data_IF_753510019251
#
_entry.id   IF_753510019251
#
_cell.length_a   1.000
_cell.length_b   1.000
_cell.length_c   1.000
_cell.angle_alpha   90.00
_cell.angle_beta   90.00
_cell.angle_gamma   90.00
#
_symmetry.space_group_name_H-M   'P 1'
#
loop_
_entity.id
_entity.type
_entity.pdbx_description
1 polymer ?
#
# COMPACT_ATOMS: atom_id res chain seq x y z
N UNK A 1 57.76 -71.47 -29.72
CA UNK A 1 56.56 -70.35 -30.24
C UNK A 1 55.68 -70.01 -29.17
N UNK A 2 56.21 -69.13 -28.07
CA UNK A 2 55.67 -68.56 -26.41
C UNK A 2 54.01 -67.68 -26.77
N UNK A 3 53.05 -68.31 -26.87
CA UNK A 3 51.48 -67.59 -26.74
C UNK A 3 51.15 -66.49 -25.21
N UNK A 4 51.28 -65.42 -25.27
CA UNK A 4 51.41 -64.92 -24.29
C UNK A 4 49.57 -64.13 -23.79
N UNK A 5 49.21 -64.77 -23.18
CA UNK A 5 47.47 -63.84 -22.93
C UNK A 5 47.82 -62.92 -22.56
N UNK A 6 46.94 -61.86 -23.09
CA UNK A 6 46.68 -60.59 -23.01
C UNK A 6 45.39 -60.39 -22.26
N UNK A 7 45.35 -60.20 -20.68
CA UNK A 7 43.52 -60.31 -20.37
C UNK A 7 43.37 -58.18 -20.52
N UNK A 8 42.31 -58.19 -20.43
CA UNK A 8 41.74 -56.88 -20.64
C UNK A 8 41.25 -56.58 -19.21
N UNK A 9 41.44 -55.64 -18.30
CA UNK A 9 41.30 -55.22 -17.17
C UNK A 9 40.30 -54.05 -17.63
N UNK A 10 38.75 -54.18 -18.10
CA UNK A 10 37.75 -52.98 -17.96
C UNK A 10 37.67 -52.64 -16.53
N UNK A 11 37.77 -51.33 -16.37
CA UNK A 11 38.05 -50.59 -15.30
C UNK A 11 36.16 -49.79 -15.18
N UNK A 12 35.47 -50.35 -14.34
CA UNK A 12 34.27 -49.89 -14.45
C UNK A 12 34.16 -48.46 -13.65
N UNK A 13 33.73 -47.25 -14.19
CA UNK A 13 33.95 -46.16 -13.48
C UNK A 13 32.15 -45.86 -12.70
N UNK A 14 32.57 -46.30 -11.46
CA UNK A 14 31.42 -46.05 -10.53
C UNK A 14 31.20 -44.02 -10.02
N UNK A 15 29.62 -43.59 -11.74
CA UNK A 15 29.16 -42.80 -11.16
C UNK A 15 28.61 -42.48 -10.07
N UNK A 16 28.61 -41.83 -9.32
CA UNK A 16 27.90 -41.58 -7.79
C UNK A 16 27.04 -40.52 -8.79
N UNK A 17 25.62 -40.77 -8.42
CA UNK A 17 24.37 -39.93 -8.03
C UNK A 17 24.82 -38.49 -7.39
N UNK A 18 25.11 -37.38 -8.23
CA UNK A 18 24.94 -36.29 -7.53
C UNK A 18 23.44 -35.94 -7.01
N UNK A 19 23.23 -36.41 -5.78
CA UNK A 19 22.03 -35.93 -5.25
C UNK A 19 21.58 -34.37 -5.66
N UNK A 20 20.92 -34.08 -6.61
CA UNK A 20 20.42 -32.68 -6.74
C UNK A 20 19.57 -32.18 -5.22
N UNK A 21 20.08 -31.51 -4.33
CA UNK A 21 19.31 -31.42 -3.38
C UNK A 21 18.30 -29.91 -4.11
N UNK A 22 16.69 -30.94 -3.62
CA UNK A 22 15.98 -29.82 -3.68
C UNK A 22 15.97 -28.67 -2.77
N UNK A 23 15.17 -27.51 -3.78
CA UNK A 23 15.30 -26.24 -3.49
C UNK A 23 14.32 -26.04 -2.41
N UNK A 24 14.10 -25.60 -1.10
CA UNK A 24 13.27 -25.38 -0.22
C UNK A 24 12.26 -24.32 -0.64
N UNK A 25 11.03 -24.42 -0.78
CA UNK A 25 9.98 -23.81 -1.67
C UNK A 25 9.78 -22.65 -0.38
N UNK A 26 9.43 -21.61 -1.26
CA UNK A 26 9.26 -20.22 -0.11
C UNK A 26 7.68 -19.95 -1.09
N UNK A 27 6.28 -20.09 -0.44
CA UNK A 27 5.07 -19.48 -1.06
C UNK A 27 4.99 -18.34 -0.53
N UNK A 28 4.76 -17.42 -1.79
CA UNK A 28 4.29 -16.04 -1.80
C UNK A 28 2.76 -15.34 -2.01
N UNK A 29 1.75 -15.17 -1.49
CA UNK A 29 0.97 -14.76 -1.91
C UNK A 29 0.99 -13.12 -2.02
N UNK A 30 0.37 -12.59 -3.23
CA UNK A 30 0.49 -11.13 -3.25
C UNK A 30 -0.82 -10.80 -3.72
N UNK A 31 -1.35 -9.43 -4.20
CA UNK A 31 -2.60 -9.16 -5.14
C UNK A 31 -1.91 -8.01 -6.05
N UNK A 32 -0.55 -7.91 -6.60
CA UNK A 32 -0.08 -7.44 -7.52
C UNK A 32 -0.39 -7.65 -8.96
N UNK A 33 -1.14 -6.73 -9.61
CA UNK A 33 -1.06 -6.99 -11.03
C UNK A 33 -0.22 -5.51 -11.97
N UNK A 34 -0.26 -6.02 -13.31
CA UNK A 34 -0.23 -4.90 -14.22
C UNK A 34 1.34 -4.44 -13.92
N UNK A 35 2.12 -3.41 -13.69
CA UNK A 35 3.42 -3.35 -13.83
C UNK A 35 3.72 -3.40 -12.62
N UNK A 36 3.27 -3.56 -11.59
CA UNK A 36 3.36 -3.92 -10.36
C UNK A 36 3.87 -5.15 -10.08
N UNK A 37 3.17 -6.56 -10.65
CA UNK A 37 3.04 -7.93 -11.23
C UNK A 37 3.94 -8.03 -11.80
N UNK A 38 4.69 -7.39 -12.80
CA UNK A 38 5.58 -7.47 -13.40
C UNK A 38 7.28 -7.35 -12.55
N UNK A 39 7.27 -6.38 -11.69
CA UNK A 39 8.35 -5.99 -10.81
C UNK A 39 8.52 -7.02 -9.76
N UNK A 40 7.72 -7.57 -9.26
CA UNK A 40 7.36 -8.19 -7.82
C UNK A 40 7.88 -9.47 -9.01
N UNK A 41 7.84 -10.00 -9.99
CA UNK A 41 7.91 -11.59 -10.56
C UNK A 41 9.72 -11.62 -10.87
N UNK A 42 10.32 -10.14 -11.55
CA UNK A 42 11.94 -9.57 -11.58
C UNK A 42 12.38 -9.73 -9.76
N UNK A 43 11.84 -9.21 -9.19
CA UNK A 43 12.61 -9.20 -7.89
C UNK A 43 12.76 -10.99 -7.41
N UNK A 44 11.41 -11.93 -7.57
CA UNK A 44 10.99 -13.35 -7.21
C UNK A 44 12.22 -14.26 -8.39
N UNK A 45 12.34 -13.70 -9.43
CA UNK A 45 13.50 -13.68 -10.40
C UNK A 45 14.95 -14.12 -10.00
N UNK A 46 15.38 -12.78 -9.44
CA UNK A 46 16.70 -12.51 -9.31
C UNK A 46 17.03 -13.19 -7.92
N UNK A 47 15.87 -13.46 -6.71
CA UNK A 47 16.32 -13.71 -5.89
C UNK A 47 16.61 -15.01 -6.19
N UNK A 48 15.99 -15.80 -6.79
CA UNK A 48 15.82 -17.41 -7.25
C UNK A 48 17.02 -17.09 -7.76
N UNK A 49 17.51 -16.49 -8.62
CA UNK A 49 19.09 -16.64 -10.06
C UNK A 49 20.06 -16.54 -9.10
N UNK A 50 19.93 -16.11 -7.55
CA UNK A 50 21.23 -15.42 -7.10
C UNK A 50 21.75 -16.38 -5.65
N UNK A 51 20.57 -17.22 -5.77
CA UNK A 51 20.94 -18.55 -5.22
C UNK A 51 20.26 -19.96 -5.63
N UNK A 52 21.10 -20.83 -4.65
CA UNK A 52 20.69 -22.18 -4.71
C UNK A 52 20.17 -22.87 -3.79
N UNK A 53 19.48 -22.25 -2.60
CA UNK A 53 19.24 -22.65 -1.52
C UNK A 53 17.50 -23.02 -1.18
N UNK A 54 16.88 -21.94 -1.92
CA UNK A 54 15.74 -21.33 -1.84
C UNK A 54 15.16 -21.44 -3.17
N UNK A 55 13.68 -21.50 -3.18
CA UNK A 55 12.67 -21.58 -4.66
C UNK A 55 11.53 -20.42 -4.15
N UNK A 56 11.60 -19.18 -4.40
CA UNK A 56 9.96 -18.41 -3.90
C UNK A 56 9.08 -18.66 -5.07
N UNK A 57 7.80 -18.93 -4.79
CA UNK A 57 7.20 -19.58 -5.43
C UNK A 57 5.82 -18.55 -5.52
N UNK A 58 6.13 -17.40 -6.48
CA UNK A 58 4.80 -16.41 -6.22
C UNK A 58 3.68 -16.86 -6.80
N UNK A 59 2.51 -15.95 -6.04
CA UNK A 59 1.26 -16.46 -6.14
C UNK A 59 -0.13 -15.17 -6.10
N UNK A 60 -0.31 -14.52 -7.50
CA UNK A 60 -1.15 -13.57 -7.19
C UNK A 60 -2.74 -14.30 -6.48
N UNK A 61 -3.40 -13.67 -5.53
CA UNK A 61 -4.34 -13.56 -5.20
C UNK A 61 -5.87 -12.66 -5.23
N UNK A 62 -5.50 -12.19 -6.30
CA UNK A 62 -6.74 -11.34 -6.85
C UNK A 62 -6.00 -9.75 -6.14
N UNK A 63 -7.39 -8.75 -5.99
CA UNK A 63 -6.91 -7.58 -5.07
C UNK A 63 -6.92 -7.81 -3.53
N UNK A 64 -6.52 -6.85 -2.94
CA UNK A 64 -5.98 -7.21 -1.44
C UNK A 64 -7.01 -7.33 -0.29
N UNK A 65 -8.13 -7.51 -0.58
CA UNK A 65 -9.20 -7.96 0.60
C UNK A 65 -9.24 -9.07 -0.02
N UNK A 66 -9.09 -10.07 -1.37
CA UNK A 66 -9.29 -11.44 -1.84
C UNK A 66 -8.01 -12.38 -1.00
N UNK A 67 -6.80 -11.38 -1.08
CA UNK A 67 -5.59 -12.01 -0.90
C UNK A 67 -5.24 -11.73 0.53
N UNK A 68 -6.12 -10.92 1.66
CA UNK A 68 -6.42 -11.41 2.92
C UNK A 68 -7.36 -11.98 3.41
N UNK A 69 -8.30 -12.49 2.75
CA UNK A 69 -9.60 -13.32 2.83
C UNK A 69 -9.28 -14.90 2.28
N UNK A 70 -8.24 -15.11 1.29
CA UNK A 70 -7.78 -16.66 0.77
C UNK A 70 -7.13 -16.67 2.05
N UNK A 71 -6.10 -15.93 2.90
CA UNK A 71 -4.89 -16.65 3.52
C UNK A 71 -5.56 -16.41 5.02
N UNK A 72 -6.44 -16.16 5.39
CA UNK A 72 -7.45 -16.61 6.34
C UNK A 72 -8.13 -17.53 6.00
N UNK A 73 -8.61 -17.81 4.93
CA UNK A 73 -9.26 -19.15 4.26
C UNK A 73 -8.03 -20.61 4.71
N UNK A 74 -7.31 -19.95 4.02
CA UNK A 74 -6.26 -21.34 3.90
C UNK A 74 -5.79 -21.65 4.99
N UNK A 75 -5.28 -20.31 6.07
CA UNK A 75 -5.42 -20.88 8.00
C UNK A 75 -6.17 -21.81 8.63
N UNK A 76 -7.07 -21.84 8.08
CA UNK A 76 -8.58 -22.42 8.76
C UNK A 76 -8.25 -23.66 8.08
N UNK A 77 -8.02 -23.94 7.37
CA UNK A 77 -7.86 -25.27 5.68
C UNK A 77 -6.38 -25.88 6.29
N UNK A 78 -5.50 -25.35 7.45
CA UNK A 78 -3.97 -25.29 7.17
C UNK A 78 -3.20 -25.79 6.14
N UNK A 79 -3.75 -24.43 5.04
CA UNK A 79 -2.73 -25.07 3.71
C UNK A 79 -2.48 -23.31 3.30
N UNK A 80 -1.87 -22.86 4.64
CA UNK A 80 -1.31 -21.30 4.38
C UNK A 80 0.14 -20.92 3.79
N UNK A 81 0.18 -19.88 3.15
CA UNK A 81 1.39 -19.84 2.53
C UNK A 81 2.82 -19.74 3.23
N UNK A 82 3.81 -19.67 3.14
CA UNK A 82 4.67 -18.89 3.57
C UNK A 82 4.69 -17.31 4.07
N UNK A 83 4.47 -16.85 3.10
CA UNK A 83 4.37 -15.23 3.33
C UNK A 83 3.06 -15.19 2.79
N UNK A 84 2.34 -14.03 3.45
CA UNK A 84 1.02 -13.18 2.62
C UNK A 84 1.17 -12.09 2.99
N UNK A 85 0.84 -11.54 1.79
CA UNK A 85 1.15 -9.50 1.87
C UNK A 85 -0.21 -9.40 2.11
N UNK A 86 -0.46 -8.43 3.39
CA UNK A 86 -1.84 -8.23 3.97
C UNK A 86 -1.64 -6.30 3.64
N UNK A 87 -2.64 -5.45 3.32
CA UNK A 87 -2.79 -4.06 3.15
C UNK A 87 -3.00 -3.80 4.50
N UNK A 88 -2.55 -2.38 4.59
CA UNK A 88 -2.76 -2.07 5.97
C UNK A 88 -3.85 -2.32 7.00
N UNK A 89 -5.32 -2.27 6.12
CA UNK A 89 -6.02 -2.54 6.80
C UNK A 89 -6.65 -3.87 7.35
N UNK A 90 -5.68 -4.55 7.15
CA UNK A 90 -5.60 -6.23 7.56
C UNK A 90 -4.57 -6.08 8.63
N UNK A 91 -4.12 -4.99 9.05
CA UNK A 91 -3.01 -4.79 10.23
C UNK A 91 -3.48 -5.70 11.80
N UNK A 92 -4.67 -4.97 12.47
CA UNK A 92 -5.21 -5.27 13.22
C UNK A 92 -6.00 -6.71 13.55
N UNK A 93 -6.34 -7.43 12.40
CA UNK A 93 -7.12 -8.91 12.32
C UNK A 93 -5.37 -9.53 12.55
N UNK A 94 -4.70 -9.30 11.86
CA UNK A 94 -2.97 -9.96 12.00
C UNK A 94 -2.99 -10.16 13.09
N UNK A 95 -2.92 -9.09 13.94
CA UNK A 95 -2.46 -9.11 14.79
C UNK A 95 -3.10 -9.36 16.12
N UNK A 96 -4.22 -9.88 15.75
CA UNK A 96 -4.95 -10.09 17.06
C UNK A 96 -5.27 -11.92 16.69
N UNK A 97 -5.42 -12.27 15.52
CA UNK A 97 -4.85 -13.83 15.16
C UNK A 97 -3.82 -14.67 15.54
N UNK A 98 -4.21 -14.84 17.05
CA UNK A 98 -2.92 -15.47 17.85
C UNK A 98 -2.13 -16.59 17.07
N UNK A 99 -1.38 -17.36 17.03
CA UNK A 99 -0.88 -18.19 16.86
C UNK A 99 -1.09 -18.31 14.92
N UNK A 100 -1.82 -17.44 14.31
CA UNK A 100 -1.65 -17.30 12.88
C UNK A 100 -0.63 -17.03 11.89
N UNK A 101 0.41 -16.00 12.68
CA UNK A 101 1.43 -15.47 12.18
C UNK A 101 2.63 -15.47 13.05
N UNK A 102 4.38 -15.65 12.61
CA UNK A 102 5.13 -15.62 13.29
C UNK A 102 5.80 -14.34 12.44
N UNK A 103 6.15 -13.55 13.96
CA UNK A 103 6.64 -12.04 14.17
C UNK A 103 7.79 -11.80 13.26
N UNK A 104 8.20 -10.95 11.99
CA UNK A 104 9.16 -10.83 11.29
C UNK A 104 10.68 -10.73 11.80
N UNK A 105 10.39 -9.84 12.84
CA UNK A 105 11.60 -9.59 13.88
C UNK A 105 12.31 -11.23 14.53
N UNK A 106 11.43 -12.46 14.62
CA UNK A 106 11.51 -13.64 15.48
C UNK A 106 11.92 -14.63 14.15
N UNK A 107 11.37 -14.46 13.15
CA UNK A 107 11.69 -14.99 11.63
C UNK A 107 13.37 -14.50 11.30
N UNK A 108 13.54 -13.45 11.24
CA UNK A 108 14.95 -12.85 11.18
C UNK A 108 15.97 -13.13 12.06
N UNK A 109 15.45 -13.52 13.10
CA UNK A 109 16.60 -13.52 13.85
C UNK A 109 17.08 -15.07 14.29
N UNK A 110 16.16 -16.03 13.72
CA UNK A 110 15.78 -17.22 13.77
C UNK A 110 16.97 -17.82 12.35
N UNK A 111 16.70 -17.26 11.22
CA UNK A 111 16.94 -17.39 9.93
C UNK A 111 18.72 -16.88 10.28
N UNK A 112 19.05 -16.13 10.92
CA UNK A 112 20.61 -15.61 11.33
C UNK A 112 20.71 -14.62 10.24
N UNK A 113 19.45 -13.56 9.27
CA UNK A 113 19.79 -12.59 8.46
C UNK A 113 20.30 -11.61 9.33
N UNK A 114 21.14 -10.53 8.48
CA UNK A 114 21.11 -9.33 9.43
C UNK A 114 19.44 -8.66 9.58
N UNK A 115 19.24 -7.99 10.26
CA UNK A 115 18.02 -7.75 10.25
C UNK A 115 17.98 -6.07 11.70
N UNK A 116 18.18 -4.72 10.55
CA UNK A 116 18.03 -3.67 11.70
C UNK A 116 16.78 -2.96 11.39
N UNK A 117 16.28 -3.06 12.64
CA UNK A 117 14.85 -2.56 12.72
C UNK A 117 14.46 -1.01 12.76
N UNK A 118 16.03 -0.61 13.08
CA UNK A 118 16.07 0.95 13.14
C UNK A 118 16.39 1.41 11.53
N UNK A 119 16.78 0.53 10.42
CA UNK A 119 16.98 1.31 9.60
C UNK A 119 15.72 1.51 8.37
N UNK A 120 14.90 0.99 9.03
CA UNK A 120 13.47 1.01 8.45
C UNK A 120 12.66 2.54 9.11
N UNK A 121 12.11 3.00 7.99
CA UNK A 121 11.48 4.60 8.01
C UNK A 121 10.29 4.31 9.41
N UNK A 122 10.82 5.54 10.25
CA UNK A 122 9.89 5.11 11.93
C UNK A 122 8.38 5.05 11.12
N UNK A 123 7.68 6.31 10.05
CA UNK A 123 6.61 6.62 9.75
C UNK A 123 6.22 5.32 8.88
N UNK A 124 6.97 4.40 8.35
CA UNK A 124 6.31 3.60 8.10
C UNK A 124 6.51 2.21 8.91
N UNK A 125 7.66 2.10 9.82
CA UNK A 125 7.27 0.80 10.27
C UNK A 125 6.81 0.37 11.59
N UNK A 126 6.01 1.86 12.06
CA UNK A 126 5.23 2.09 13.05
C UNK A 126 4.01 1.93 13.19
N UNK A 127 3.76 1.40 11.55
CA UNK A 127 1.78 0.67 11.54
C UNK A 127 1.96 -0.35 11.99
N UNK A 128 3.25 -1.19 12.08
CA UNK A 128 3.50 -2.51 11.50
C UNK A 128 4.41 -3.36 13.19
N UNK A 129 4.11 -2.21 13.88
CA UNK A 129 5.00 -2.95 15.10
C UNK A 129 4.29 -3.08 16.40
N UNK A 130 4.78 -3.99 17.51
CA UNK A 130 4.10 -4.04 18.54
C UNK A 130 4.43 -2.40 19.39
N UNK A 131 3.28 -2.27 20.54
CA UNK A 131 3.59 -1.33 21.17
C UNK A 131 5.22 -1.17 21.67
N UNK A 132 6.00 -1.58 22.19
CA UNK A 132 7.28 -2.06 21.87
C UNK A 132 8.50 -1.86 20.75
N UNK A 133 8.11 -1.72 19.83
CA UNK A 133 8.61 -1.32 18.37
C UNK A 133 9.11 -2.68 18.14
N UNK A 134 8.65 -3.66 17.87
CA UNK A 134 9.26 -5.11 17.46
C UNK A 134 7.76 -5.03 16.58
N UNK A 135 9.18 -5.24 15.18
CA UNK A 135 8.57 -5.36 13.94
C UNK A 135 7.49 -6.75 13.71
N UNK A 136 6.17 -6.69 13.13
CA UNK A 136 5.75 -8.00 13.13
C UNK A 136 5.20 -8.57 11.96
N UNK A 137 5.17 -7.75 10.84
CA UNK A 137 5.63 -7.65 9.32
C UNK A 137 6.79 -6.87 8.78
N UNK A 138 6.91 -7.37 7.62
CA UNK A 138 8.08 -6.12 6.84
C UNK A 138 7.15 -5.22 6.02
N UNK A 139 7.23 -4.36 6.14
CA UNK A 139 6.85 -3.16 5.48
C UNK A 139 7.16 -3.13 4.04
N UNK A 140 6.84 -3.31 2.86
CA UNK A 140 7.08 -4.03 1.83
C UNK A 140 6.58 -2.90 0.34
N UNK A 141 5.33 -2.36 0.28
CA UNK A 141 4.72 -1.09 -0.28
C UNK A 141 4.47 -0.24 0.35
N UNK A 142 4.47 0.99 1.04
CA UNK A 142 4.21 2.07 1.74
C UNK A 142 3.96 3.08 0.64
N UNK A 143 2.55 3.44 0.30
CA UNK A 143 2.49 5.10 -0.24
C UNK A 143 1.61 5.76 0.40
N UNK A 144 1.34 6.64 0.09
CA UNK A 144 0.31 7.49 0.52
C UNK A 144 -0.44 8.50 -0.89
N UNK A 145 -1.72 9.20 -0.45
CA UNK A 145 -1.82 9.69 -1.51
C UNK A 145 -1.42 11.16 -1.43
N UNK A 146 -1.27 11.19 -3.14
CA UNK A 146 -0.91 12.61 -4.08
C UNK A 146 -1.91 13.20 -4.97
N UNK A 147 -1.93 14.26 -5.49
CA UNK A 147 -3.02 14.95 -6.53
C UNK A 147 -1.96 14.72 -7.84
N UNK A 148 -2.43 13.55 -8.77
CA UNK A 148 -1.78 13.75 -10.10
C UNK A 148 -2.24 15.00 -11.10
N UNK A 149 -1.73 15.66 -12.21
CA UNK A 149 -1.70 16.58 -12.62
C UNK A 149 -1.68 16.53 -14.13
N UNK A 150 -3.01 16.64 -14.64
CA UNK A 150 -2.31 16.22 -16.38
C UNK A 150 -2.05 17.49 -16.90
N UNK A 151 -1.13 18.37 -17.47
CA UNK A 151 -0.93 19.62 -17.73
C UNK A 151 -1.56 20.13 -19.32
N UNK A 152 -1.23 18.84 -19.51
CA UNK A 152 -1.74 19.63 -21.00
C UNK A 152 -3.00 19.35 -21.24
N UNK A 153 -4.14 19.02 -20.34
CA UNK A 153 -5.90 18.66 -20.35
C UNK A 153 -5.69 20.26 -19.64
N UNK A 154 -5.04 20.91 -18.30
CA UNK A 154 -5.27 22.02 -17.92
C UNK A 154 -5.20 23.17 -19.04
N UNK A 155 -4.20 22.53 -19.67
CA UNK A 155 -3.08 24.21 -20.96
C UNK A 155 -4.76 23.82 -21.78
N UNK A 156 -5.11 22.35 -22.30
CA UNK A 156 -6.17 22.90 -23.72
C UNK A 156 -7.71 23.18 -23.07
N UNK A 157 -7.55 23.24 -21.90
CA UNK A 157 -9.03 23.78 -21.42
C UNK A 157 -9.01 25.43 -20.91
N UNK A 158 -8.08 25.71 -20.74
CA UNK A 158 -6.87 27.21 -20.44
C UNK A 158 -7.25 27.61 -19.39
N UNK A 159 -6.82 26.53 -18.68
CA UNK A 159 -6.39 26.63 -17.24
C UNK A 159 -4.63 26.70 -17.15
N UNK A 160 -4.58 27.63 -16.58
CA UNK A 160 -2.66 27.48 -16.44
C UNK A 160 -2.33 26.62 -15.48
N UNK A 161 -1.52 25.86 -16.10
CA UNK A 161 -1.15 24.07 -15.39
C UNK A 161 -0.46 24.65 -13.68
N UNK A 162 -0.22 25.93 -14.07
CA UNK A 162 0.93 26.13 -12.33
C UNK A 162 0.28 27.22 -11.22
N UNK A 163 -1.47 27.14 -11.37
CA UNK A 163 -2.41 27.03 -11.36
C UNK A 163 -1.92 26.57 -9.33
N UNK A 164 -1.98 27.42 -8.21
CA UNK A 164 -2.29 27.06 -7.06
C UNK A 164 -3.27 25.84 -7.13
N UNK A 165 -2.70 24.74 -6.30
CA UNK A 165 -4.17 23.60 -5.56
C UNK A 165 -3.63 23.12 -4.42
N UNK A 166 -2.95 24.03 -3.58
CA UNK A 166 -2.90 23.68 -2.07
C UNK A 166 -3.54 23.29 -1.37
N UNK A 167 -4.89 24.06 -1.42
CA UNK A 167 -6.10 23.57 -0.99
C UNK A 167 -7.52 23.14 -1.22
N UNK A 168 -7.99 22.84 -1.20
CA UNK A 168 -9.60 22.18 -1.56
C UNK A 168 -10.65 22.95 -2.15
N UNK A 169 -10.19 24.23 -1.59
CA UNK A 169 -11.04 25.62 -1.90
C UNK A 169 -10.44 26.17 -3.40
N UNK A 170 -8.88 25.79 -3.36
CA UNK A 170 -8.50 26.26 -4.17
C UNK A 170 -8.77 25.22 -6.05
N UNK A 171 -8.63 23.85 -5.80
CA UNK A 171 -9.11 23.01 -6.35
C UNK A 171 -10.56 22.68 -6.70
N UNK A 172 -11.35 23.27 -6.07
CA UNK A 172 -12.78 23.65 -6.52
C UNK A 172 -12.93 24.72 -7.41
N UNK A 173 -11.96 25.77 -7.45
CA UNK A 173 -12.04 26.98 -8.26
C UNK A 173 -11.52 26.33 -10.00
N UNK A 174 -10.19 25.57 -9.97
CA UNK A 174 -9.82 24.60 -10.95
C UNK A 174 -10.55 24.07 -11.62
N UNK A 175 -11.39 23.34 -10.53
CA UNK A 175 -12.45 22.29 -11.03
C UNK A 175 -13.67 23.49 -12.11
N UNK A 176 -13.88 24.15 -11.79
CA UNK A 176 -15.04 25.38 -12.44
C UNK A 176 -14.16 25.71 -13.72
N UNK A 177 -13.01 26.15 -13.68
CA UNK A 177 -12.29 26.08 -15.25
C UNK A 177 -12.38 25.41 -15.54
N UNK A 178 -12.16 24.33 -15.78
CA UNK A 178 -11.75 23.04 -16.66
C UNK A 178 -12.81 22.66 -17.20
N UNK A 179 -13.95 22.85 -15.97
CA UNK A 179 -15.55 22.45 -16.51
C UNK A 179 -16.02 23.41 -17.75
N UNK A 180 -15.71 24.66 -17.54
CA UNK A 180 -16.09 25.94 -18.28
C UNK A 180 -15.00 25.69 -19.68
N UNK A 181 -14.10 25.56 -19.50
CA UNK A 181 -12.94 24.62 -20.89
C UNK A 181 -13.32 23.47 -21.53
N UNK A 182 -14.74 22.85 -21.53
CA UNK A 182 -14.89 22.00 -21.98
C UNK A 182 -13.98 20.60 -21.70
N UNK A 183 -13.79 20.39 -19.95
CA UNK A 183 -13.29 18.87 -19.50
C UNK A 183 -13.65 18.07 -19.09
N UNK A 184 -14.13 16.99 -19.70
CA UNK A 184 -15.31 16.29 -19.19
C UNK A 184 -14.86 15.65 -17.77
N UNK A 185 -13.74 15.32 -17.41
CA UNK A 185 -13.30 14.81 -16.35
C UNK A 185 -11.96 15.60 -15.71
N UNK A 186 -13.05 16.48 -15.18
CA UNK A 186 -11.96 17.46 -13.95
C UNK A 186 -11.54 16.96 -12.96
N UNK A 187 -11.56 15.90 -12.25
CA UNK A 187 -11.34 15.19 -11.09
C UNK A 187 -11.76 13.78 -11.43
N UNK A 188 -11.01 12.66 -10.86
CA UNK A 188 -11.48 11.13 -10.63
C UNK A 188 -10.23 11.24 -9.13
N UNK A 189 -10.75 10.21 -8.77
CA UNK A 189 -10.69 9.97 -7.80
C UNK A 189 -10.44 7.54 -7.76
N UNK A 190 -9.50 7.31 -6.96
CA UNK A 190 -8.92 6.25 -6.24
C UNK A 190 -9.22 6.23 -4.67
N UNK A 191 -9.47 4.55 -4.22
CA UNK A 191 -9.39 4.61 -2.81
C UNK A 191 -9.85 5.07 -2.18
N UNK A 192 -11.40 5.41 -2.42
CA UNK A 192 -12.16 7.11 -2.01
C UNK A 192 -12.02 6.96 -0.58
N UNK A 193 -12.59 6.07 0.03
CA UNK A 193 -12.11 5.54 1.67
C UNK A 193 -10.76 6.00 2.41
N UNK A 194 -9.67 5.89 1.88
CA UNK A 194 -8.81 5.62 2.31
C UNK A 194 -7.97 7.66 2.21
N UNK A 195 -8.69 7.92 0.63
CA UNK A 195 -8.16 9.48 0.22
C UNK A 195 -8.93 10.03 1.15
N UNK A 196 -10.42 10.27 1.04
CA UNK A 196 -11.33 11.34 1.53
C UNK A 196 -11.96 11.47 3.01
N UNK A 197 -11.13 10.14 3.27
CA UNK A 197 -11.66 10.72 4.49
C UNK A 197 -10.83 10.12 5.52
N UNK A 198 -9.69 8.73 5.57
CA UNK A 198 -8.77 8.58 6.08
C UNK A 198 -7.44 9.26 6.57
N UNK A 199 -6.85 9.24 5.06
CA UNK A 199 -6.17 10.42 4.86
C UNK A 199 -6.69 11.94 5.20
N UNK A 200 -7.78 12.26 4.82
CA UNK A 200 -8.25 13.77 4.81
C UNK A 200 -8.66 14.12 6.20
N UNK A 201 -8.60 12.82 7.78
CA UNK A 201 -8.84 12.88 8.73
C UNK A 201 -7.72 13.06 9.62
N UNK A 202 -6.59 12.24 8.95
CA UNK A 202 -5.17 12.42 9.60
C UNK A 202 -4.85 14.08 9.09
N UNK A 203 -4.77 14.40 7.77
CA UNK A 203 -3.79 15.56 7.07
C UNK A 203 -4.76 16.68 8.01
N UNK A 204 -5.99 17.01 8.32
CA UNK A 204 -6.31 17.72 9.27
C UNK A 204 -6.52 17.91 10.32
N UNK A 205 -5.47 16.78 10.66
CA UNK A 205 -5.40 16.16 12.64
C UNK A 205 -7.30 15.90 13.52
N UNK A 206 -8.00 15.85 13.06
CA UNK A 206 -8.59 15.03 13.07
C UNK A 206 -9.22 13.99 13.34
N UNK A 207 -10.34 13.23 14.41
CA UNK A 207 -10.01 11.47 14.71
C UNK A 207 -10.59 11.02 13.72
N UNK A 208 -10.21 10.20 13.23
CA UNK A 208 -11.67 8.74 12.39
C UNK A 208 -11.74 7.89 13.11
N UNK A 209 -11.43 7.77 14.25
CA UNK A 209 -11.72 6.61 15.31
C UNK A 209 -11.02 7.13 17.26
N UNK A 210 -12.03 6.87 18.13
CA UNK A 210 -11.36 6.97 19.30
C UNK A 210 -10.29 6.24 19.60
N UNK A 211 -9.50 6.37 20.58
CA UNK A 211 -8.60 5.46 21.43
C UNK A 211 -7.41 5.45 20.42
N UNK A 212 -6.72 6.65 20.23
CA UNK A 212 -5.80 7.10 19.30
C UNK A 212 -6.01 6.46 17.69
N UNK A 213 -7.17 6.38 16.99
CA UNK A 213 -7.85 5.54 15.87
C UNK A 213 -7.43 4.15 16.30
N UNK A 214 -8.05 3.89 17.23
CA UNK A 214 -8.03 2.29 17.55
C UNK A 214 -6.12 1.74 18.11
N UNK A 215 -5.17 2.61 18.08
CA UNK A 215 -4.17 2.27 18.83
C UNK A 215 -4.46 1.40 20.01
N UNK A 216 -5.05 2.50 21.03
CA UNK A 216 -4.89 2.76 22.30
C UNK A 216 -5.83 1.33 23.35
N UNK A 217 -6.70 1.31 22.21
CA UNK A 217 -7.55 0.12 22.55
C UNK A 217 -8.55 -0.76 21.73
N UNK A 218 -9.21 -1.81 21.77
CA UNK A 218 -10.43 -2.35 20.78
C UNK A 218 -11.59 -1.62 21.41
N UNK A 219 -12.01 -1.09 22.36
CA UNK A 219 -13.19 -0.80 22.56
C UNK A 219 -13.62 1.28 22.00
N UNK A 220 -12.39 1.15 20.85
CA UNK A 220 -12.20 2.27 20.02
C UNK A 220 -14.08 2.33 19.02
N UNK A 221 -14.53 3.39 19.13
CA UNK A 221 -15.66 3.72 18.38
C UNK A 221 -15.25 4.69 16.87
N UNK A 222 -15.49 4.46 16.08
CA UNK A 222 -15.55 5.45 14.61
C UNK A 222 -16.44 6.82 14.98
N UNK A 223 -15.07 7.85 14.37
CA UNK A 223 -15.49 9.51 14.24
C UNK A 223 -15.60 9.84 13.36
N UNK A 224 -16.31 9.36 12.26
CA UNK A 224 -15.61 9.84 10.34
C UNK A 224 -17.29 10.47 10.49
N UNK A 225 -17.77 10.72 11.41
CA UNK A 225 -19.37 12.25 10.64
C UNK A 225 -19.14 13.37 11.54
N UNK A 226 -17.80 13.57 11.73
CA UNK A 226 -17.85 14.63 12.45
C UNK A 226 -17.66 15.84 11.25
N UNK A 227 -18.29 17.34 11.67
CA UNK A 227 -18.11 18.62 10.89
C UNK A 227 -17.51 18.45 9.77
N UNK A 228 -15.92 18.68 9.61
CA UNK A 228 -14.75 18.52 8.85
C UNK A 228 -14.96 17.59 7.79
N UNK A 229 -14.93 16.12 8.23
CA UNK A 229 -15.78 15.13 7.29
C UNK A 229 -16.56 15.24 6.47
N UNK A 230 -18.00 15.79 6.78
CA UNK A 230 -18.82 15.76 6.27
C UNK A 230 -18.80 16.96 5.83
N UNK A 231 -18.31 17.86 5.59
CA UNK A 231 -18.47 19.36 5.07
C UNK A 231 -17.35 18.72 3.32
N UNK A 232 -16.13 18.50 3.89
CA UNK A 232 -15.13 17.81 2.65
C UNK A 232 -16.23 16.63 1.77
N UNK A 233 -16.90 15.82 2.40
CA UNK A 233 -17.56 15.15 1.31
C UNK A 233 -19.33 15.56 0.73
N UNK A 234 -19.33 17.00 1.48
CA UNK A 234 -20.52 17.45 0.83
C UNK A 234 -20.06 18.01 -0.01
N UNK A 235 -19.23 18.25 0.10
CA UNK A 235 -18.31 19.38 -1.22
C UNK A 235 -17.91 18.43 -2.51
N UNK A 236 -17.27 17.29 -2.27
CA UNK A 236 -17.39 16.13 -3.47
C UNK A 236 -18.42 15.82 -3.75
N UNK A 237 -19.95 15.50 -3.11
CA UNK A 237 -21.10 15.09 -3.41
C UNK A 237 -21.61 16.12 -4.63
N UNK A 238 -21.53 17.51 -4.23
CA UNK A 238 -21.72 18.07 -5.06
C UNK A 238 -21.33 18.65 -6.36
N UNK A 239 -19.75 18.68 -6.65
CA UNK A 239 -18.70 18.09 -7.30
C UNK A 239 -18.95 17.47 -8.26
N UNK A 240 -19.79 15.73 -7.85
CA UNK A 240 -20.12 15.16 -8.28
C UNK A 240 -21.46 15.24 -9.26
N UNK A 241 -22.47 16.22 -8.56
CA UNK A 241 -23.72 16.65 -9.09
C UNK A 241 -23.38 17.01 -10.52
N UNK A 242 -22.53 18.29 -9.83
CA UNK A 242 -21.84 19.43 -11.40
C UNK A 242 -21.30 18.82 -12.23
N UNK A 243 -20.79 17.32 -12.33
CA UNK A 243 -19.58 16.62 -13.49
C UNK A 243 -18.55 17.23 -13.09
N UNK A 244 -18.22 18.08 -11.94
CA UNK A 244 -16.63 17.89 -11.60
C UNK A 244 -15.90 17.04 -11.35
N UNK A 245 -17.04 15.79 -10.67
CA UNK A 245 -15.75 14.67 -9.95
C UNK A 245 -16.39 13.46 -10.42
N UNK A 246 -15.52 12.39 -11.27
CA UNK A 246 -16.68 11.55 -11.88
C UNK A 246 -16.04 10.55 -10.96
N UNK A 247 -17.15 9.79 -10.05
CA UNK A 247 -16.37 8.60 -9.83
C UNK A 247 -16.91 7.18 -10.46
N UNK A 248 -15.61 6.26 -10.40
CA UNK A 248 -15.52 5.64 -11.44
C UNK A 248 -14.97 4.14 -10.95
N UNK A 249 -15.27 4.18 -9.39
CA UNK A 249 -15.12 2.67 -8.78
C UNK A 249 -14.19 3.04 -7.23
N UNK A 250 -14.46 1.75 -6.53
CA UNK A 250 -13.60 2.08 -5.22
C UNK A 250 -12.26 1.81 -4.90
N UNK A 251 -11.35 1.25 -5.82
CA UNK A 251 -10.05 1.50 -5.56
C UNK A 251 -9.26 2.02 -6.93
N UNK A 252 -8.57 1.48 -7.93
CA UNK A 252 -7.86 2.43 -8.79
C UNK A 252 -8.57 2.05 -10.43
N UNK A 253 -10.01 2.03 -10.55
CA UNK A 253 -10.74 1.64 -11.52
C UNK A 253 -10.49 3.20 -12.76
N UNK A 254 -10.42 4.36 -11.98
CA UNK A 254 -9.85 5.43 -12.68
C UNK A 254 -8.86 5.34 -12.74
N UNK A 255 -7.80 4.78 -12.52
CA UNK A 255 -6.67 5.19 -13.27
C UNK A 255 -6.09 4.73 -14.51
N UNK A 256 -6.79 4.10 -15.34
CA UNK A 256 -7.02 4.06 -16.75
C UNK A 256 -6.96 5.23 -17.54
N UNK A 257 -7.82 6.11 -16.88
CA UNK A 257 -9.09 7.44 -17.70
C UNK A 257 -7.75 8.17 -17.77
N UNK A 258 -7.44 8.81 -16.15
CA UNK A 258 -6.28 9.60 -16.23
C UNK A 258 -4.96 9.31 -17.48
N UNK A 259 -4.28 7.82 -17.16
CA UNK A 259 -3.62 7.33 -18.24
C UNK A 259 -3.43 7.60 -19.42
N UNK A 260 -5.01 7.53 -19.72
CA UNK A 260 -5.04 7.81 -21.26
C UNK A 260 -5.47 9.89 -21.71
N UNK A 261 -5.22 10.45 -20.52
CA UNK A 261 -5.22 11.49 -20.70
C UNK A 261 -6.81 11.68 -20.42
N UNK A 262 -7.15 11.34 -20.22
CA UNK A 262 -9.17 11.78 -20.16
C UNK A 262 -9.50 12.66 -19.14
N UNK A 263 -8.48 12.01 -18.17
CA UNK A 263 -8.82 13.46 -17.05
C UNK A 263 -7.87 14.11 -16.21
N UNK A 264 -8.20 15.43 -15.91
CA UNK A 264 -7.21 16.54 -16.08
C UNK A 264 -6.20 16.68 -14.54
N UNK A 265 -6.96 15.91 -13.26
CA UNK A 265 -6.87 15.99 -11.68
C UNK A 265 -6.69 14.42 -11.36
N UNK A 266 -5.78 13.84 -11.07
CA UNK A 266 -6.64 12.48 -10.25
C UNK A 266 -5.80 12.13 -8.61
N UNK A 267 -6.34 12.21 -7.30
CA UNK A 267 -6.08 11.71 -6.60
C UNK A 267 -5.99 10.40 -6.28
N UNK A 268 -4.73 9.84 -5.89
CA UNK A 268 -4.51 8.41 -6.10
C UNK A 268 -3.42 8.45 -5.36
N UNK A 269 -2.81 6.49 -4.97
CA UNK A 269 -1.45 6.22 -3.99
C UNK A 269 -0.42 7.49 -5.47
N UNK A 270 0.81 7.81 -4.29
CA UNK A 270 2.14 7.97 -5.23
C UNK A 270 2.86 6.58 -6.18
N UNK A 271 2.45 5.73 -5.82
CA UNK A 271 2.00 4.16 -6.46
C UNK A 271 1.85 4.36 -7.60
N UNK A 272 0.81 5.04 -7.92
CA UNK A 272 0.51 5.29 -9.16
C UNK A 272 1.56 5.80 -10.26
N UNK A 273 2.57 5.98 -10.15
CA UNK A 273 3.72 6.37 -10.55
C UNK A 273 3.92 5.68 -11.85
N UNK A 274 4.51 3.98 -11.08
CA UNK A 274 4.69 3.16 -12.10
C UNK A 274 3.39 3.00 -13.71
N UNK A 275 2.38 3.05 -13.55
CA UNK A 275 1.88 2.97 -14.86
C UNK A 275 1.60 4.16 -15.07
N UNK A 276 1.93 5.33 -14.68
CA UNK A 276 1.35 7.17 -15.16
C UNK A 276 2.77 7.22 -16.02
N UNK A 277 4.08 7.11 -15.43
CA UNK A 277 5.13 6.97 -15.80
C UNK A 277 5.59 6.12 -17.07
N UNK A 278 5.05 5.09 -17.30
CA UNK A 278 4.67 4.30 -18.44
C UNK A 278 3.91 4.31 -19.43
N UNK A 279 2.79 4.71 -18.97
CA UNK A 279 1.67 5.05 -19.85
C UNK A 279 1.48 6.28 -20.06
N UNK A 280 1.30 7.84 -19.99
CA UNK A 280 1.30 8.29 -20.30
C UNK A 280 2.07 9.21 -21.34
N UNK A 281 1.02 10.13 -22.21
CA UNK A 281 1.86 10.63 -23.78
C UNK A 281 1.45 12.03 -23.36
N UNK A 282 1.56 12.71 -22.03
CA UNK A 282 1.06 13.67 -21.85
C UNK A 282 1.92 14.46 -20.58
N UNK A 283 2.40 15.88 -20.57
CA UNK A 283 3.23 16.31 -19.36
C UNK A 283 2.06 16.43 -18.31
N UNK A 284 3.09 15.31 -17.28
CA UNK A 284 2.02 15.25 -16.10
C UNK A 284 2.84 15.57 -14.70
N UNK A 285 2.41 15.69 -13.68
CA UNK A 285 3.13 16.56 -12.08
C UNK A 285 2.24 16.20 -11.29
N UNK A 286 3.16 15.51 -10.16
CA UNK A 286 2.64 15.26 -8.43
C UNK A 286 2.80 16.31 -8.07
N UNK A 287 1.58 16.69 -7.33
CA UNK A 287 1.45 17.53 -5.79
C UNK A 287 1.17 17.09 -5.13
N UNK A 288 1.20 18.15 -3.73
CA UNK A 288 0.37 17.43 -2.36
C UNK A 288 -0.93 17.00 -2.30
N UNK A 289 -1.36 16.70 -1.75
CA UNK A 289 -2.96 16.67 -1.58
C UNK A 289 -3.21 17.34 -0.94
N UNK A 290 -4.17 18.20 -1.19
CA UNK A 290 -5.05 19.48 -1.27
C UNK A 290 -5.37 19.25 0.57
N UNK A 291 -5.90 20.29 1.25
CA UNK A 291 -6.17 20.34 2.69
C UNK A 291 -7.56 21.93 2.87
N UNK A 292 -8.43 21.58 3.46
CA UNK A 292 -8.91 22.77 3.54
C UNK A 292 -8.35 23.73 4.68
N UNK A 293 -8.42 24.53 4.40
CA UNK A 293 -7.80 25.88 4.87
C UNK A 293 -9.21 26.26 5.94
N UNK A 294 -9.84 25.91 5.82
CA UNK A 294 -10.88 26.29 6.58
C UNK A 294 -11.17 25.75 8.07
N UNK A 295 -10.43 24.06 7.60
CA UNK A 295 -10.40 22.95 8.90
C UNK A 295 -8.97 23.29 9.42
N UNK A 296 -8.62 23.38 9.01
CA UNK A 296 -6.36 23.83 9.30
C UNK A 296 -5.63 24.56 8.53
N UNK A 297 -4.89 25.67 9.59
CA UNK A 297 -3.82 26.52 8.55
C UNK A 297 -2.98 26.04 7.74
N UNK A 298 -2.49 24.84 8.37
CA UNK A 298 -1.77 23.61 7.45
C UNK A 298 -1.84 22.65 7.73
N UNK A 299 -1.27 21.57 6.98
CA UNK A 299 -2.05 20.07 6.88
C UNK A 299 -1.02 19.67 7.62
N UNK A 300 -1.59 18.40 8.61
CA UNK A 300 -0.52 17.30 9.13
C UNK A 300 0.19 16.85 8.34
N UNK A 301 0.50 15.36 9.00
CA UNK A 301 0.91 13.99 8.24
C UNK A 301 -0.18 13.22 7.29
N UNK A 302 0.05 13.40 6.00
CA UNK A 302 -0.63 11.89 5.78
C UNK A 302 -0.26 10.87 6.43
N UNK A 303 -1.21 9.77 6.22
CA UNK A 303 -1.23 8.25 6.80
C UNK A 303 -0.76 7.17 5.51
N UNK A 304 0.20 6.05 5.77
CA UNK A 304 0.65 5.13 5.18
C UNK A 304 -0.89 4.62 4.04
N UNK A 305 -0.96 3.75 3.17
CA UNK A 305 -1.72 2.73 2.77
C UNK A 305 -0.64 2.14 1.76
N UNK A 306 -0.98 0.53 1.24
CA UNK A 306 -0.57 0.07 1.16
C UNK A 306 -0.20 -1.23 1.79
N UNK A 307 0.82 -2.41 1.49
CA UNK A 307 1.05 -3.93 2.32
C UNK A 307 2.20 -3.97 2.87
N UNK A 308 2.65 -4.39 3.54
CA UNK A 308 3.74 -5.77 4.49
C UNK A 308 3.17 -7.01 3.94
N UNK A 309 4.32 -7.70 4.34
CA UNK A 309 4.12 -9.11 4.36
C UNK A 309 4.42 -9.71 5.80
N UNK A 310 3.36 -10.54 5.68
CA UNK A 310 3.61 -11.48 6.94
C UNK A 310 3.60 -12.28 6.62
N UNK A 311 4.39 -13.43 7.82
CA UNK A 311 4.87 -14.77 7.61
C UNK A 311 4.01 -15.59 8.44
N UNK A 312 3.49 -16.81 8.38
CA UNK A 312 2.52 -17.21 8.54
C UNK A 312 3.09 -18.32 9.48
N UNK A 313 2.29 -19.21 10.45
CA UNK A 313 2.51 -20.31 11.52
C UNK A 313 2.55 -21.56 10.38
N UNK A 314 3.30 -22.56 11.04
CA UNK A 314 3.52 -24.06 10.91
C UNK A 314 3.63 -24.31 9.79
N UNK A 315 5.03 -23.84 9.52
CA UNK A 315 6.34 -24.01 8.61
C UNK A 315 7.35 -24.75 9.07
N UNK A 316 7.99 -25.40 8.47
CA UNK A 316 9.34 -25.97 8.89
C UNK A 316 10.40 -24.95 9.66
N UNK A 317 11.43 -25.08 9.92
CA UNK A 317 12.76 -24.16 10.26
C UNK A 317 12.91 -23.62 9.10
N UNK A 318 13.75 -25.16 7.77
CA UNK A 318 14.10 -24.34 6.87
C UNK A 318 13.63 -23.59 5.90
N UNK A 319 11.99 -23.74 5.90
CA UNK A 319 11.17 -22.68 5.01
C UNK A 319 11.23 -21.12 5.91
N UNK A 320 11.76 -21.33 7.08
CA UNK A 320 11.31 -19.89 8.16
C UNK A 320 12.81 -19.54 7.96
N UNK A 321 14.10 -20.00 7.09
CA UNK A 321 15.50 -19.81 6.64
C UNK A 321 15.20 -18.80 5.03
N UNK A 322 14.61 -19.29 4.56
CA UNK A 322 14.42 -19.43 3.07
C UNK A 322 13.22 -17.82 3.40
N UNK A 323 12.36 -18.16 4.09
CA UNK A 323 11.76 -16.67 4.49
C UNK A 323 12.43 -15.67 4.69
N UNK A 324 13.44 -15.72 5.89
CA UNK A 324 14.46 -15.10 6.17
C UNK A 324 14.91 -14.62 5.17
N UNK A 325 15.76 -14.87 4.16
CA UNK A 325 16.61 -14.86 3.16
C UNK A 325 15.87 -13.98 1.92
N UNK A 326 14.91 -14.57 1.93
CA UNK A 326 14.07 -13.50 0.88
C UNK A 326 13.86 -12.28 1.34
N UNK A 327 13.43 -11.97 2.21
CA UNK A 327 12.66 -10.73 3.15
C UNK A 327 14.52 -10.13 3.57
N UNK A 328 15.26 -10.57 3.71
CA UNK A 328 16.80 -9.66 3.95
C UNK A 328 17.16 -9.27 2.59
N UNK A 329 16.54 -10.04 1.16
CA UNK A 329 17.02 -9.76 -0.27
C UNK A 329 15.92 -8.39 -0.69
N UNK A 330 15.00 -8.25 -0.01
CA UNK A 330 13.69 -7.30 -0.79
C UNK A 330 14.16 -6.52 0.46
N UNK A 331 14.91 -6.15 1.25
CA UNK A 331 15.06 -5.39 2.45
C UNK A 331 16.55 -4.47 1.76
N UNK A 332 17.72 -5.00 0.81
CA UNK A 332 18.83 -5.00 0.33
C UNK A 332 18.57 -3.29 -0.34
N UNK A 333 19.70 -2.61 -0.03
CA UNK A 333 19.50 -1.02 -0.59
C UNK A 333 19.13 -0.80 -2.22
N UNK A 334 19.70 -1.79 -2.94
CA UNK A 334 19.58 -1.34 -4.35
C UNK A 334 17.98 -2.16 -4.54
N UNK A 335 17.38 -3.05 -4.17
CA UNK A 335 16.55 -3.71 -4.06
C UNK A 335 15.27 -2.56 -4.09
N UNK A 336 15.47 -2.24 -2.90
CA UNK A 336 14.71 -1.12 -2.17
C UNK A 336 14.49 0.44 -3.05
N UNK A 337 15.69 0.75 -3.45
CA UNK A 337 16.03 2.31 -4.04
C UNK A 337 15.49 1.81 -5.58
N UNK A 338 15.55 0.75 -6.21
CA UNK A 338 14.53 -0.04 -7.28
C UNK A 338 13.45 0.09 -7.40
N UNK A 339 12.77 -0.26 -6.06
CA UNK A 339 11.24 -0.77 -6.31
C UNK A 339 10.73 1.11 -5.85
N UNK A 340 11.72 2.08 -5.17
CA UNK A 340 10.90 3.39 -4.86
C UNK A 340 11.38 3.63 -5.53
N UNK A 341 12.06 4.04 -6.89
CA UNK A 341 12.08 4.75 -8.09
C UNK A 341 11.12 3.77 -9.62
N UNK A 342 10.87 2.57 -9.34
CA UNK A 342 10.17 2.42 -10.68
C UNK A 342 8.94 2.06 -9.71
N UNK A 343 8.14 2.62 -8.77
CA UNK A 343 6.80 2.40 -8.45
C UNK A 343 6.45 3.52 -8.11
N UNK A 344 7.16 4.50 -7.34
CA UNK A 344 6.64 5.86 -6.77
C UNK A 344 6.02 5.05 -5.67
N UNK A 345 6.27 3.80 -4.75
CA UNK A 345 6.14 3.42 -3.46
C UNK A 345 7.29 4.36 -2.36
N UNK A 346 7.46 4.48 -1.32
CA UNK A 346 8.24 5.44 -0.23
C UNK A 346 9.48 4.08 -0.14
N UNK A 347 10.40 4.65 -0.19
CA UNK A 347 11.61 3.51 0.50
C UNK A 347 11.59 3.31 2.28
N UNK A 348 11.40 2.03 2.20
CA UNK A 348 11.36 1.50 3.56
C UNK A 348 11.89 1.90 4.44
N UNK A 349 13.48 1.80 3.87
CA UNK A 349 14.76 2.42 4.37
C UNK A 349 15.34 3.46 4.38
N UNK A 350 15.99 4.16 5.39
CA UNK A 350 16.78 5.31 5.17
C UNK A 350 17.94 5.39 4.50
N UNK A 351 18.73 4.22 4.15
CA UNK A 351 19.82 4.10 3.02
C UNK A 351 19.27 3.81 1.47
N UNK A 352 17.93 3.40 1.31
CA UNK A 352 17.67 3.62 0.08
C UNK A 352 16.97 4.71 -0.62
N UNK A 353 16.42 5.39 0.69
CA UNK A 353 16.09 7.04 0.10
C UNK A 353 16.92 7.50 0.29
N UNK A 354 18.75 7.72 0.90
CA UNK A 354 20.12 8.60 0.86
C UNK A 354 20.45 7.83 -1.05
N UNK A 355 20.13 6.60 -1.29
CA UNK A 355 20.86 5.84 -2.27
C UNK A 355 20.13 6.99 -3.63
N UNK A 356 18.84 6.68 -3.50
CA UNK A 356 17.81 7.12 -4.14
C UNK A 356 18.03 8.66 -5.13
N UNK A 357 18.33 9.62 -3.80
CA UNK A 357 18.68 11.12 -3.64
C UNK A 357 20.45 11.16 -4.06
N UNK A 358 21.29 10.42 -4.00
CA UNK A 358 22.56 10.61 -4.88
C UNK A 358 22.35 10.31 -6.28
N UNK A 359 21.27 9.39 -6.64
CA UNK A 359 21.26 9.28 -7.82
C UNK A 359 21.05 10.12 -8.63
N UNK A 360 20.39 11.21 -8.17
CA UNK A 360 19.92 12.54 -9.02
C UNK A 360 18.26 11.60 -9.95
N UNK A 361 17.44 10.98 -9.51
CA UNK A 361 16.55 10.57 -9.45
C UNK A 361 15.47 11.36 -9.17
N UNK A 362 15.32 12.21 -8.11
CA UNK A 362 14.23 13.47 -7.90
C UNK A 362 14.68 14.63 -8.61
N UNK A 363 15.68 14.84 -8.64
CA UNK A 363 16.20 16.04 -9.75
C UNK A 363 15.50 15.91 -11.69
N UNK A 364 15.52 14.41 -11.70
CA UNK A 364 14.97 13.98 -13.33
C UNK A 364 13.60 13.43 -13.58
N UNK A 365 12.83 13.41 -12.03
CA UNK A 365 11.45 13.36 -11.85
C UNK A 365 11.01 13.83 -10.80
N UNK A 366 10.69 15.14 -11.08
CA UNK A 366 10.26 16.02 -10.24
C UNK A 366 9.03 15.38 -9.73
N UNK A 367 8.91 16.05 -8.31
CA UNK A 367 7.38 16.02 -7.43
C UNK A 367 7.21 14.27 -7.01
N UNK A 368 8.61 13.06 -7.08
CA UNK A 368 8.46 11.95 -6.74
C UNK A 368 8.73 11.48 -5.12
N UNK A 369 9.77 12.96 -4.65
CA UNK A 369 9.45 13.04 -3.37
C UNK A 369 8.28 13.52 -2.65
N UNK A 370 7.37 13.88 -3.12
CA UNK A 370 6.49 14.43 -2.13
C UNK A 370 5.67 13.83 -1.41
N UNK A 371 5.55 12.31 -1.88
CA UNK A 371 5.15 11.21 -0.68
C UNK A 371 5.61 11.66 0.41
N UNK A 372 7.35 11.40 0.49
CA UNK A 372 8.24 11.26 1.63
C UNK A 372 8.11 12.76 2.53
N UNK A 373 8.14 13.83 1.56
CA UNK A 373 8.13 15.22 2.12
C UNK A 373 6.21 15.13 3.01
N UNK A 374 4.99 14.91 2.51
CA UNK A 374 3.33 14.76 2.97
C UNK A 374 3.66 14.08 4.36
N UNK A 375 4.38 13.00 4.36
CA UNK A 375 4.41 11.62 5.35
C UNK A 375 5.49 12.60 6.67
N UNK A 376 6.47 13.09 6.20
CA UNK A 376 7.70 13.27 7.73
C UNK A 376 7.80 14.94 7.93
N UNK A 377 6.82 15.81 7.02
CA UNK A 377 6.57 17.04 6.89
C UNK A 377 6.13 17.48 8.48
N UNK A 378 5.56 16.63 10.03
CA UNK A 378 5.36 16.77 10.96
C UNK A 378 5.07 15.54 11.59
N UNK A 379 5.50 15.39 12.78
CA UNK A 379 5.37 14.39 13.89
C UNK A 379 4.27 14.11 14.09
N UNK A 380 3.51 12.63 13.55
CA UNK A 380 2.46 12.11 13.89
C UNK A 380 1.33 12.47 15.16
N UNK A 381 0.55 12.74 15.46
CA UNK A 381 -0.04 12.95 16.32
C UNK A 381 -1.51 11.57 16.38
N UNK A 382 -1.73 12.16 17.91
CA UNK A 382 -2.68 10.79 17.74
C UNK A 382 -3.78 10.13 16.53
N UNK A 383 -4.52 11.29 15.97
CA UNK A 383 -5.35 11.15 14.52
C UNK A 383 -4.40 10.79 13.66
N UNK A 384 -2.77 10.91 13.46
CA UNK A 384 -2.30 11.11 11.92
C UNK A 384 -1.04 9.52 12.51
N UNK A 385 -0.94 9.19 12.72
CA UNK A 385 0.10 7.79 12.82
C UNK A 385 -0.22 6.45 12.57
N UNK A 386 -1.84 6.76 12.58
CA UNK A 386 -1.67 5.48 11.48
C UNK A 386 -3.78 5.27 11.99
N UNK A 387 -4.10 3.99 11.16
CA UNK A 387 -5.40 3.31 11.90
C UNK A 387 -4.92 2.07 12.51
N UNK A 388 -5.81 1.43 13.42
CA UNK A 388 -5.62 0.18 14.03
C UNK A 388 -7.21 -0.02 14.42
N UNK A 389 -8.01 -0.80 13.64
CA UNK A 389 -9.68 -0.56 13.79
C UNK A 389 -9.15 -2.35 12.96
N UNK A 390 -10.08 -3.23 14.03
CA UNK A 390 -10.65 -4.70 13.68
C UNK A 390 -11.78 -4.85 13.01
N UNK A 391 -11.54 -5.75 11.86
CA UNK A 391 -12.40 -5.62 10.63
C UNK A 391 -12.73 -4.80 9.57
N UNK A 392 -11.27 -3.70 9.82
CA UNK A 392 -11.44 -2.89 9.14
C UNK A 392 -11.62 -2.93 7.16
N UNK A 393 -11.17 -3.96 6.82
CA UNK A 393 -11.58 -4.63 5.59
C UNK A 393 -12.77 -4.38 4.90
N UNK A 394 -13.25 -4.70 5.96
CA UNK A 394 -15.13 -4.84 5.67
C UNK A 394 -15.64 -3.24 6.43
N UNK A 395 -15.52 -2.70 7.33
CA UNK A 395 -15.43 -1.32 7.61
C UNK A 395 -15.02 -0.19 6.63
N UNK A 396 -14.22 -0.44 5.82
CA UNK A 396 -13.75 0.16 4.16
C UNK A 396 -14.92 0.10 3.45
N UNK A 397 -15.21 -1.58 2.94
CA UNK A 397 -16.19 -1.58 2.30
C UNK A 397 -17.54 -0.91 2.60
N UNK A 398 -17.91 -1.13 3.61
CA UNK A 398 -19.28 -0.20 4.20
C UNK A 398 -19.21 1.49 3.45
N UNK A 399 -17.96 2.04 4.57
CA UNK A 399 -17.85 3.26 3.83
C UNK A 399 -17.91 3.59 2.27
N UNK A 400 -17.00 2.69 1.76
CA UNK A 400 -16.81 3.07 0.54
C UNK A 400 -18.65 2.84 -0.32
N UNK A 401 -19.13 1.95 -0.19
CA UNK A 401 -20.99 1.56 -0.35
C UNK A 401 -21.34 3.50 0.07
N UNK A 402 -21.88 3.88 1.65
CA UNK A 402 -22.03 5.06 2.11
C UNK A 402 -21.60 6.21 1.30
N UNK A 403 -20.56 6.21 0.73
CA UNK A 403 -19.59 7.32 -0.37
C UNK A 403 -20.22 7.37 -1.63
N UNK A 404 -20.65 6.40 -2.49
CA UNK A 404 -21.20 5.80 -3.02
C UNK A 404 -22.69 6.18 -3.52
N UNK A 405 -23.26 6.20 -2.20
CA UNK A 405 -24.93 6.99 -2.04
C UNK A 405 -24.35 8.23 -1.69
N UNK A 406 -23.31 9.17 -1.60
CA UNK A 406 -23.22 10.07 -1.52
C UNK A 406 -23.32 11.13 -3.02
N UNK A 407 -22.43 10.05 -3.83
CA UNK A 407 -22.34 10.25 -5.20
C UNK A 407 -23.09 10.37 -6.45
N UNK A 408 -24.26 9.31 -5.71
CA UNK A 408 -25.11 9.12 -7.00
C UNK A 408 -26.33 10.25 -6.35
N UNK A 409 -26.04 10.84 -4.93
CA UNK A 409 -27.08 12.09 -4.02
C UNK A 409 -28.18 10.72 -3.68
N UNK A 410 -28.23 9.87 -3.35
CA UNK A 410 -29.03 9.32 -2.71
C UNK A 410 -29.15 9.45 -1.17
N UNK A 411 -28.05 9.59 -0.73
CA UNK A 411 -28.22 10.25 0.83
C UNK A 411 -26.89 11.37 1.11
N UNK A 412 -27.33 12.13 1.80
CA UNK A 412 -26.53 13.03 2.11
C UNK A 412 -25.45 13.08 2.97
N UNK A 413 -24.55 13.60 3.23
CA UNK A 413 -23.04 13.33 3.55
C UNK A 413 -22.79 13.14 5.21
N UNK A 414 -24.10 13.31 5.64
CA UNK A 414 -24.41 13.18 7.13
C UNK A 414 -24.82 12.07 7.52
N UNK A 415 -26.15 11.65 6.64
CA UNK A 415 -26.83 10.52 6.76
C UNK A 415 -25.72 9.24 6.06
N UNK A 416 -24.67 9.23 5.44
CA UNK A 416 -23.84 8.53 4.59
C UNK A 416 -22.83 7.80 5.91
N UNK A 417 -22.72 9.33 6.46
CA UNK A 417 -21.64 8.96 7.84
C UNK A 417 -22.25 8.67 8.87
N UNK A 418 -23.43 8.89 9.37
CA UNK A 418 -24.23 8.29 10.67
C UNK A 418 -24.08 6.68 10.41
N UNK A 419 -24.69 6.45 9.00
CA UNK A 419 -24.85 5.33 8.57
C UNK A 419 -23.48 4.25 8.48
N UNK A 420 -22.45 4.72 8.20
CA UNK A 420 -21.20 4.19 8.37
C UNK A 420 -20.68 4.38 9.48
N UNK A 421 -21.00 5.09 10.22
CA UNK A 421 -20.65 4.87 11.85
C UNK A 421 -21.01 3.32 12.93
N UNK A 422 -22.75 3.90 12.77
CA UNK A 422 -23.08 2.51 12.73
C UNK A 422 -22.76 1.18 12.73
N UNK A 423 -22.98 1.32 11.64
CA UNK A 423 -22.28 0.12 10.77
C UNK A 423 -21.31 -1.00 11.55
N UNK A 424 -20.08 0.16 11.10
CA UNK A 424 -18.86 -0.24 11.66
C UNK A 424 -18.71 -0.42 13.01
N UNK A 425 -19.35 0.53 13.39
CA UNK A 425 -19.08 0.17 15.26
C UNK A 425 -19.62 -1.16 15.25
N UNK A 426 -20.63 -1.60 14.94
CA UNK A 426 -20.67 -2.90 15.03
C UNK A 426 -20.25 -4.04 14.50
N UNK A 427 -19.20 -3.76 14.05
CA UNK A 427 -18.02 -4.75 13.80
C UNK A 427 -16.83 -4.45 14.47
N UNK A 428 -16.44 -3.17 15.19
CA UNK A 428 -15.81 -3.06 15.74
C UNK A 428 -16.18 -3.74 17.40
N UNK A 429 -17.01 -3.81 17.89
CA UNK A 429 -17.88 -4.44 19.04
C UNK A 429 -17.76 -6.24 19.22
N UNK A 430 -18.36 -6.33 17.36
CA UNK A 430 -17.71 -7.70 17.57
C UNK A 430 -16.30 -8.24 17.23
N UNK A 431 -15.62 -7.37 16.77
CA UNK A 431 -14.19 -7.75 16.99
C UNK A 431 -13.17 -7.83 18.06
N UNK A 432 -14.21 -6.60 18.91
CA UNK A 432 -13.82 -7.12 20.48
C UNK A 432 -14.26 -7.72 21.25
N UNK A 433 -15.13 -8.16 21.15
CA UNK A 433 -15.64 -9.33 21.80
C UNK A 433 -15.12 -10.75 21.48
N UNK A 434 -14.82 -11.15 20.22
CA UNK A 434 -13.86 -12.29 20.01
C UNK A 434 -12.26 -12.52 20.08
N UNK A 435 -11.86 -11.35 20.76
CA UNK A 435 -10.34 -11.04 21.09
C UNK A 435 -10.35 -10.01 22.58
N UNK A 436 -11.08 -10.12 23.04
CA UNK A 436 -11.33 -10.08 24.74
C UNK A 436 -10.40 -11.21 25.45
#
# INVERSE_FOLDING_TARGET
MKKHLIGAVAATAVLSPIAAMAKTEVHFWHAFTGRLGELVAAQVEDFNAGQSDYEVVQTHKGNYSETLNAGIAAFRAKEQPNILMVYEVGTATMMAAKGAVKPVYQVMAESGASFDPDAYIGAVKGYYTTTEGDMLSLPFNSSTPVLWVNRDAMSAAGVDPDSDMSTWEQVGDVLDQLKAGGEDCPLVTAWQSWIHLENFSAYHNVPFATQDNGFAGLDTELSLNGPAQVAHLSAMGQWAKDGKFIYTGRRNEGGANFRAGECALFTESSAGYAGISSEAKFDFEVRPLPYWKAVADEPQNTIIGGASLWVMEGHSADEYKGVGAFLSFLSTSDVQAAWHQNTGYLPITSEAGDATRASGFYDKNPGTDIAVIQMTAKQPTANSKGLRLGSFDQIRGIIDEELEAIWSGDKSAQEAMDSAKERGDALLRRFEQANR
#
